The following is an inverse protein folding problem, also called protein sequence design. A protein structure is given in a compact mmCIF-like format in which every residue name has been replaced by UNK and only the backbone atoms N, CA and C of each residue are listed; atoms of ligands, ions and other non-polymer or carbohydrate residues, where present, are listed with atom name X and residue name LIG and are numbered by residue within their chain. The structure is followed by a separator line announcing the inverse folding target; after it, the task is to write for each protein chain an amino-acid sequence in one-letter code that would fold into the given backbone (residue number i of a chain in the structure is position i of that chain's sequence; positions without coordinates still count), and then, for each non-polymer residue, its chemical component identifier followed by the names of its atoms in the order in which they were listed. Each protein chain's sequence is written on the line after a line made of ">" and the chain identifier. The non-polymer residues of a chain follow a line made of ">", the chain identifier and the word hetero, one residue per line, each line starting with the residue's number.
data_IF_203481924309
#
_entry.id   IF_203481924309
#
_cell.length_a   1.000
_cell.length_b   1.000
_cell.length_c   1.000
_cell.angle_alpha   90.00
_cell.angle_beta   90.00
_cell.angle_gamma   90.00
#
_symmetry.space_group_name_H-M   'P 1'
#
loop_
_entity.id
_entity.type
_entity.pdbx_description
1 polymer ?
#
# COMPACT_ATOMS: atom_id res chain seq x y z
N UNK A 1 7.87 8.83 -17.19
CA UNK A 1 7.00 9.02 -18.72
C UNK A 1 7.83 9.20 -19.44
N UNK A 2 7.94 8.69 -20.88
CA UNK A 2 8.54 9.03 -22.21
C UNK A 2 7.62 10.29 -22.88
N UNK A 3 6.58 10.83 -23.03
CA UNK A 3 5.64 11.52 -23.36
C UNK A 3 5.20 10.74 -24.49
N UNK A 4 5.41 9.85 -24.75
CA UNK A 4 4.76 9.22 -25.99
C UNK A 4 3.71 8.13 -25.82
N UNK A 5 3.09 7.75 -24.85
CA UNK A 5 2.10 7.37 -24.64
C UNK A 5 2.40 5.64 -24.71
N UNK A 6 3.57 5.65 -24.50
CA UNK A 6 4.09 3.90 -24.36
C UNK A 6 4.48 3.58 -23.24
N UNK A 7 4.52 2.04 -23.06
CA UNK A 7 5.02 1.82 -21.46
C UNK A 7 6.11 1.08 -21.80
N UNK A 8 7.30 1.32 -20.59
CA UNK A 8 8.56 0.65 -20.47
C UNK A 8 8.14 -0.63 -20.17
N UNK A 9 9.35 -1.66 -20.17
CA UNK A 9 8.92 -2.80 -19.72
C UNK A 9 8.85 -2.68 -18.22
N UNK A 10 7.76 -3.75 -17.72
CA UNK A 10 7.65 -3.65 -16.58
C UNK A 10 8.36 -4.39 -15.56
N UNK A 11 8.49 -3.66 -14.12
CA UNK A 11 9.61 -4.24 -13.36
C UNK A 11 8.76 -4.67 -12.23
N UNK A 12 8.63 -5.78 -11.65
CA UNK A 12 8.19 -6.84 -10.43
C UNK A 12 8.58 -6.46 -9.83
N UNK A 13 7.86 -6.33 -8.60
CA UNK A 13 8.35 -6.03 -7.24
C UNK A 13 7.34 -6.75 -6.41
N UNK A 14 7.83 -8.27 -5.60
CA UNK A 14 7.32 -9.14 -5.02
C UNK A 14 6.40 -8.48 -3.86
N UNK A 15 5.56 -9.34 -3.68
CA UNK A 15 4.46 -8.93 -2.72
C UNK A 15 4.47 -10.17 -2.00
N UNK A 16 3.77 -10.00 -0.82
CA UNK A 16 3.25 -11.33 0.13
C UNK A 16 2.37 -12.49 -1.16
N UNK A 17 1.14 -13.02 -0.20
CA UNK A 17 0.47 -14.54 -0.94
C UNK A 17 -1.00 -13.36 -1.42
N UNK A 18 -1.15 -13.59 -2.93
CA UNK A 18 -2.84 -13.35 -3.08
C UNK A 18 -2.93 -11.92 -2.81
N UNK A 19 -2.08 -11.24 -3.47
CA UNK A 19 -2.84 -9.33 -3.32
C UNK A 19 -3.77 -8.98 -3.94
N UNK A 20 -4.69 -8.42 -3.66
CA UNK A 20 -5.71 -8.35 -3.13
C UNK A 20 -6.45 -6.81 -4.09
N UNK A 21 -5.72 -5.95 -3.50
CA UNK A 21 -5.78 -4.50 -3.97
C UNK A 21 -4.72 -3.73 -3.74
N UNK A 22 -4.37 -2.24 -4.52
CA UNK A 22 -3.39 -1.61 -4.22
C UNK A 22 -4.26 -0.17 -3.70
N UNK A 23 -3.55 0.85 -3.21
CA UNK A 23 -4.03 2.28 -3.15
C UNK A 23 -2.07 2.84 -3.06
N UNK A 24 -2.04 3.76 -3.67
CA UNK A 24 -1.51 4.72 -4.11
C UNK A 24 -1.55 5.96 -3.66
N UNK A 25 -0.27 6.65 -2.74
CA UNK A 25 -0.47 7.42 -1.91
C UNK A 25 1.32 7.88 -1.53
N UNK A 26 1.57 9.38 -1.01
CA UNK A 26 3.05 9.49 -0.41
C UNK A 26 2.86 9.21 1.36
N UNK A 27 2.92 8.19 1.80
CA UNK A 27 2.52 8.09 3.16
C UNK A 27 3.97 8.21 3.85
N UNK A 28 5.22 8.60 3.52
CA UNK A 28 5.87 9.03 4.21
C UNK A 28 6.61 10.38 4.35
N UNK A 29 5.48 11.52 3.65
CA UNK A 29 5.95 12.48 3.12
C UNK A 29 6.62 12.65 2.31
N UNK A 30 7.46 12.15 1.61
CA UNK A 30 8.71 12.56 0.64
C UNK A 30 8.58 13.16 -0.83
N UNK A 31 7.29 13.54 -0.48
CA UNK A 31 6.35 13.54 -1.97
C UNK A 31 6.40 13.25 -3.47
N UNK A 32 6.92 11.59 -2.73
CA UNK A 32 6.90 10.96 -3.90
C UNK A 32 5.54 9.70 -3.93
N UNK A 33 5.45 9.41 -4.40
CA UNK A 33 4.04 7.98 -4.23
C UNK A 33 4.71 6.88 -4.06
N UNK A 34 4.09 6.13 -2.79
CA UNK A 34 4.00 4.48 -2.35
C UNK A 34 3.12 4.35 -2.98
N UNK A 35 3.38 2.58 -2.41
CA UNK A 35 2.30 2.07 -2.85
C UNK A 35 2.42 0.81 -1.82
N UNK A 36 0.35 0.73 -1.42
CA UNK A 36 -0.23 0.26 -0.04
C UNK A 36 -1.04 -1.17 -1.24
N UNK A 37 -0.37 -2.21 -0.80
CA UNK A 37 -1.19 -3.58 -1.19
C UNK A 37 -1.57 -4.56 -0.09
N UNK A 38 -2.98 -4.66 0.05
CA UNK A 38 -3.65 -5.52 0.41
C UNK A 38 -3.35 -7.05 0.27
N UNK A 39 -2.62 -8.03 0.91
CA UNK A 39 -2.62 -9.06 0.92
C UNK A 39 -2.84 -10.23 1.23
N UNK A 40 -4.64 -10.58 0.84
CA UNK A 40 -5.35 -11.35 1.25
C UNK A 40 -5.02 -12.54 1.73
N UNK A 41 -4.21 -13.36 1.54
CA UNK A 41 -3.27 -14.70 1.62
C UNK A 41 -2.30 -14.95 2.57
N UNK A 42 -1.79 -12.98 3.49
CA UNK A 42 -0.86 -13.17 4.13
C UNK A 42 -1.49 -12.75 5.57
N UNK A 43 -2.82 -12.08 5.42
CA UNK A 43 -3.64 -11.02 6.46
C UNK A 43 -2.32 -10.27 6.96
N UNK A 44 -1.94 -9.24 5.79
CA UNK A 44 -1.55 -8.46 6.42
C UNK A 44 -1.41 -6.94 4.85
N UNK A 45 -1.14 -5.70 5.32
CA UNK A 45 -0.95 -5.04 4.40
C UNK A 45 0.33 -4.58 4.25
N UNK A 46 1.25 -4.59 2.57
CA UNK A 46 2.09 -4.23 2.30
C UNK A 46 2.41 -2.70 1.74
N UNK A 47 4.30 -2.37 2.41
CA UNK A 47 3.91 -0.66 1.84
C UNK A 47 5.51 -0.78 1.24
N UNK A 48 5.14 -0.75 -0.59
CA UNK A 48 6.59 -0.31 -0.87
C UNK A 48 6.87 1.01 -1.09
N UNK A 49 7.85 1.50 0.13
CA UNK A 49 8.17 2.91 -0.65
C UNK A 49 9.03 3.38 -1.66
N UNK A 50 8.89 4.63 -2.38
CA UNK A 50 9.39 4.80 -3.69
C UNK A 50 10.73 5.00 -3.78
N UNK A 51 11.83 4.92 -4.00
CA UNK A 51 12.93 5.24 -3.95
C UNK A 51 13.25 6.45 -4.75
N UNK A 52 12.66 7.24 -5.64
CA UNK A 52 12.95 7.72 -6.11
C UNK A 52 12.83 7.23 -7.85
N UNK A 53 13.39 7.75 -8.97
CA UNK A 53 13.60 7.61 -10.04
C UNK A 53 12.86 6.46 -10.65
N UNK A 54 11.45 6.02 -10.41
CA UNK A 54 10.73 4.89 -10.41
C UNK A 54 10.54 3.55 -9.94
N UNK A 55 11.80 3.53 -8.67
CA UNK A 55 12.46 2.31 -8.60
C UNK A 55 11.69 2.20 -7.39
N UNK A 56 11.10 1.30 -6.36
CA UNK A 56 10.96 0.90 -5.30
C UNK A 56 11.12 0.09 -4.31
N UNK A 57 11.37 0.25 -2.85
CA UNK A 57 12.33 -0.80 -1.95
C UNK A 57 11.52 -1.97 -1.71
N UNK A 58 12.11 -2.55 -1.21
CA UNK A 58 11.50 -4.30 -0.39
C UNK A 58 10.45 -3.14 0.33
N UNK A 59 9.26 -4.67 0.17
CA UNK A 59 7.93 -4.33 0.88
C UNK A 59 8.04 -4.57 2.01
N UNK A 60 8.01 -3.54 3.14
CA UNK A 60 7.50 -3.57 4.61
C UNK A 60 6.02 -3.86 4.95
N UNK A 61 5.69 -5.04 5.88
CA UNK A 61 4.64 -5.55 6.01
C UNK A 61 4.14 -5.37 7.43
N UNK A 62 2.62 -5.02 7.50
CA UNK A 62 2.05 -4.87 8.80
C UNK A 62 0.60 -5.76 8.76
N UNK A 63 0.77 -6.39 9.84
CA UNK A 63 -0.42 -7.36 9.86
C UNK A 63 -1.77 -6.88 10.18
N UNK A 64 -2.87 -7.24 9.68
CA UNK A 64 -4.15 -7.11 9.62
C UNK A 64 -5.01 -8.25 10.18
N UNK A 65 -6.40 -8.04 10.67
CA UNK A 65 -7.03 -9.13 10.73
C UNK A 65 -7.15 -9.58 9.63
N UNK A 66 -7.94 -11.08 9.29
CA UNK A 66 -8.68 -12.33 8.40
C UNK A 66 -8.84 -11.32 7.11
N UNK A 67 -7.74 -12.09 5.86
CA UNK A 67 -8.48 -11.76 4.47
C UNK A 67 -9.10 -10.49 4.25
N UNK A 68 -7.65 -9.35 4.60
CA UNK A 68 -7.69 -7.81 3.98
C UNK A 68 -8.30 -7.86 2.66
N UNK A 69 -9.48 -7.34 1.95
CA UNK A 69 -9.16 -7.15 0.74
C UNK A 69 -9.39 -5.93 -0.18
N UNK A 70 -9.29 -4.74 0.44
CA UNK A 70 -8.98 -3.62 0.11
C UNK A 70 -8.11 -2.55 1.14
N UNK A 71 -7.52 -1.72 0.68
CA UNK A 71 -6.98 -0.58 1.44
C UNK A 71 -7.17 0.77 0.99
N UNK A 72 -7.41 1.37 1.64
CA UNK A 72 -7.04 3.29 1.39
C UNK A 72 -6.95 3.72 2.50
N UNK A 73 -6.60 5.20 1.85
CA UNK A 73 -5.00 5.81 2.57
C UNK A 73 -5.57 7.56 2.63
N UNK A 74 -5.52 7.58 4.44
CA UNK A 74 -6.33 8.88 4.51
C UNK A 74 -5.80 9.22 6.17
N UNK A 75 -5.70 10.86 6.35
CA UNK A 75 -5.43 11.13 7.53
C UNK A 75 -7.01 11.05 8.32
N UNK A 76 -6.66 10.05 9.15
CA UNK A 76 -8.06 9.57 10.16
C UNK A 76 -8.11 10.27 11.51
N UNK A 77 -7.14 10.60 12.18
CA UNK A 77 -6.85 10.28 13.19
C UNK A 77 -6.39 12.36 13.58
N UNK A 78 -6.59 13.26 11.97
CA UNK A 78 -6.16 14.54 12.26
C UNK A 78 -4.89 15.01 12.70
N UNK A 79 -3.96 14.40 12.54
CA UNK A 79 -2.54 14.28 12.84
C UNK A 79 -1.67 15.00 11.70
N UNK A 80 -2.23 15.13 10.59
CA UNK A 80 -1.37 15.73 9.05
C UNK A 80 -0.16 14.33 8.40
N UNK A 81 -0.51 12.85 8.97
CA UNK A 81 -0.07 11.97 8.47
C UNK A 81 -1.13 10.94 8.01
N UNK A 82 -0.72 10.50 7.03
CA UNK A 82 -1.52 9.60 6.26
C UNK A 82 -1.75 8.32 6.71
N UNK A 83 -2.95 7.97 7.63
CA UNK A 83 -3.52 6.95 7.88
C UNK A 83 -3.49 5.36 6.26
N UNK A 84 -3.28 4.18 6.88
CA UNK A 84 -4.00 3.05 5.87
C UNK A 84 -5.41 2.45 7.05
N UNK A 85 -6.35 2.26 5.84
CA UNK A 85 -7.63 1.89 6.55
C UNK A 85 -7.70 0.52 5.59
N UNK A 86 -8.24 -0.52 6.10
CA UNK A 86 -8.38 -1.86 5.89
C UNK A 86 -9.60 -2.36 6.29
N UNK A 87 -10.06 -3.13 4.62
CA UNK A 87 -11.81 -3.75 4.65
C UNK A 87 -11.08 -5.41 5.07
N UNK A 88 -11.13 -5.71 6.21
CA UNK A 88 -10.88 -7.14 5.78
C UNK A 88 -12.16 -8.19 5.79
N UNK A 89 -12.65 -8.63 4.55
CA UNK A 89 -13.06 -9.43 4.07
C UNK A 89 -13.66 -10.22 5.16
N UNK A 90 -12.25 -11.63 5.54
CA UNK A 90 -12.35 -12.41 6.29
C UNK A 90 -13.15 -12.48 7.85
N UNK A 91 -12.57 -11.11 8.63
CA UNK A 91 -13.15 -11.13 10.43
C UNK A 91 -14.00 -10.38 9.83
N UNK A 92 -14.97 -9.55 9.09
CA UNK A 92 -15.89 -9.25 9.56
C UNK A 92 -15.43 -7.48 9.83
N UNK A 93 -14.77 -6.90 9.73
CA UNK A 93 -14.40 -5.47 10.36
C UNK A 93 -13.35 -4.53 9.41
N UNK A 94 -13.10 -3.50 9.82
CA UNK A 94 -12.33 -2.39 9.22
C UNK A 94 -10.71 -2.24 10.76
N UNK A 95 -9.76 -2.32 10.04
CA UNK A 95 -8.94 -2.06 10.56
C UNK A 95 -7.80 -0.41 10.08
N UNK A 96 -7.80 0.15 11.50
CA UNK A 96 -6.97 1.66 10.89
C UNK A 96 -5.24 0.91 11.60
N UNK A 97 -4.31 1.78 10.57
CA UNK A 97 -3.17 1.24 10.70
C UNK A 97 -2.94 3.35 11.55
N UNK A 98 -2.55 3.52 12.46
CA UNK A 98 -2.34 4.92 12.38
C UNK A 98 -0.38 4.99 12.38
N UNK A 99 0.05 5.99 11.74
CA UNK A 99 0.97 6.12 11.34
C UNK A 99 1.51 7.72 12.63
N UNK A 100 2.88 7.13 12.94
CA UNK A 100 3.38 7.58 14.08
C UNK A 100 4.37 9.04 13.98
#
# INVERSE_FOLDING_TARGET
>A
NAGTGTFLAQTIYTTDTNPSSVAVADVNSDNLPDIIVANYGSNNVGVLINAGSGTFLAQTTYSTDTNPYSAAVADVNSDSKLDIVVANYGSNDVGVLIQC
#
